data_IF_665575205816
#
_entry.id   IF_665575205816
#
_cell.length_a   1.000
_cell.length_b   1.000
_cell.length_c   1.000
_cell.angle_alpha   90.00
_cell.angle_beta   90.00
_cell.angle_gamma   90.00
#
_symmetry.space_group_name_H-M   'P 1'
#
loop_
_entity.id
_entity.type
_entity.pdbx_description
1 polymer ?
#
# COMPACT_ATOMS: atom_id res chain seq x y z
N UNK A 1 -11.10 -26.71 80.11
CA UNK A 1 -9.09 -27.13 80.14
C UNK A 1 -8.82 -26.70 81.64
N UNK A 2 -9.14 -25.54 82.43
CA UNK A 2 -8.71 -25.08 83.65
C UNK A 2 -9.00 -26.09 85.19
N UNK A 3 -10.13 -26.65 84.87
CA UNK A 3 -10.92 -27.24 85.88
C UNK A 3 -10.65 -28.98 85.88
N UNK A 4 -9.67 -29.69 84.49
CA UNK A 4 -9.76 -30.83 84.94
C UNK A 4 -8.44 -31.32 85.54
N UNK A 5 -7.03 -30.19 85.05
CA UNK A 5 -5.93 -30.17 85.68
C UNK A 5 -5.87 -30.72 87.45
N UNK A 6 -6.28 -30.67 88.28
CA UNK A 6 -6.19 -31.33 89.78
C UNK A 6 -7.45 -32.63 89.57
N UNK A 7 -8.20 -33.15 88.90
CA UNK A 7 -8.62 -34.41 88.92
C UNK A 7 -7.46 -35.00 87.99
N UNK A 8 -7.00 -34.84 87.14
CA UNK A 8 -5.55 -36.08 86.10
C UNK A 8 -4.52 -35.98 87.34
N UNK A 9 -4.20 -34.72 88.18
CA UNK A 9 -3.08 -34.98 89.13
C UNK A 9 -3.41 -35.83 90.52
N UNK A 10 -4.78 -35.89 90.61
CA UNK A 10 -5.42 -37.35 91.36
C UNK A 10 -5.35 -38.30 91.69
N UNK A 11 -5.71 -38.55 89.99
CA UNK A 11 -5.26 -39.96 89.50
C UNK A 11 -4.31 -40.01 89.26
N UNK A 12 -3.02 -39.80 88.58
CA UNK A 12 -1.77 -40.15 88.44
C UNK A 12 -1.49 -40.20 89.59
N UNK A 13 -1.31 -39.32 90.64
CA UNK A 13 -1.01 -39.71 92.49
C UNK A 13 -1.41 -41.25 92.86
N UNK A 14 -2.75 -41.62 92.91
CA UNK A 14 -3.17 -42.87 93.03
C UNK A 14 -2.60 -43.68 92.25
N UNK A 15 -2.50 -43.77 91.18
CA UNK A 15 -1.45 -44.70 90.29
C UNK A 15 -0.22 -45.51 90.80
N UNK A 16 0.38 -44.04 90.65
CA UNK A 16 2.13 -44.14 91.58
C UNK A 16 2.34 -44.30 92.52
N UNK A 17 1.03 -44.59 93.61
CA UNK A 17 0.90 -45.03 95.09
C UNK A 17 0.28 -46.79 95.01
N UNK A 18 0.06 -47.12 94.19
CA UNK A 18 -0.71 -48.47 93.77
C UNK A 18 0.43 -49.27 93.15
N UNK A 19 0.95 -48.51 92.26
CA UNK A 19 2.53 -49.25 91.51
C UNK A 19 3.53 -49.48 92.49
N UNK A 20 4.09 -48.50 93.54
CA UNK A 20 4.95 -48.83 94.03
C UNK A 20 4.63 -49.55 94.95
N UNK A 21 3.63 -49.88 95.53
CA UNK A 21 3.35 -50.81 96.31
C UNK A 21 3.52 -52.34 95.22
N UNK A 22 2.42 -52.34 94.28
CA UNK A 22 2.92 -53.66 93.66
C UNK A 22 4.42 -53.95 93.35
N UNK A 23 4.99 -53.18 93.22
CA UNK A 23 6.47 -53.59 93.12
C UNK A 23 7.32 -53.59 93.96
N UNK A 24 6.49 -53.10 95.16
CA UNK A 24 7.67 -53.55 96.28
C UNK A 24 6.92 -55.04 97.19
N UNK A 25 6.47 -55.51 96.63
CA UNK A 25 5.28 -56.87 96.59
C UNK A 25 6.11 -57.72 95.83
N UNK A 26 6.47 -57.30 94.52
CA UNK A 26 6.96 -58.35 93.71
C UNK A 26 8.52 -58.35 94.04
N UNK A 27 9.15 -58.41 94.98
CA UNK A 27 10.49 -58.28 95.50
C UNK A 27 10.65 -58.91 96.65
N UNK A 28 9.64 -59.30 97.37
CA UNK A 28 9.40 -59.65 98.81
C UNK A 28 9.31 -61.13 99.16
N UNK A 29 9.95 -62.29 99.33
CA UNK A 29 9.39 -63.81 99.32
C UNK A 29 9.26 -63.75 100.93
N UNK A 30 8.06 -63.42 101.52
CA UNK A 30 7.79 -63.84 102.60
C UNK A 30 6.34 -63.86 102.77
N UNK A 31 6.04 -65.15 103.18
CA UNK A 31 4.50 -65.48 103.69
C UNK A 31 3.46 -64.64 104.65
N UNK A 32 4.14 -63.81 105.01
CA UNK A 32 3.41 -62.79 105.90
C UNK A 32 2.85 -61.51 105.15
N UNK A 33 3.78 -61.18 104.61
CA UNK A 33 2.83 -60.16 103.42
C UNK A 33 1.75 -60.75 102.05
N UNK A 34 2.25 -61.50 102.02
CA UNK A 34 0.52 -62.12 101.11
C UNK A 34 -0.39 -62.03 101.57
N UNK A 35 -0.10 -62.43 102.64
CA UNK A 35 -1.72 -62.44 103.88
C UNK A 35 -2.85 -61.07 104.09
N UNK A 36 -1.41 -60.00 104.20
CA UNK A 36 -1.90 -58.98 104.43
C UNK A 36 -2.33 -58.21 103.26
N UNK A 37 -1.61 -58.43 101.77
CA UNK A 37 -2.19 -58.18 100.39
C UNK A 37 -3.62 -58.83 100.30
N UNK A 38 -3.85 -59.37 100.23
CA UNK A 38 -4.95 -60.59 100.21
C UNK A 38 -6.38 -60.03 100.77
N UNK A 39 -6.04 -59.11 101.99
CA UNK A 39 -7.19 -58.69 102.67
C UNK A 39 -7.39 -57.27 102.23
N UNK A 40 -6.58 -56.73 101.73
CA UNK A 40 -6.40 -54.79 100.98
C UNK A 40 -6.70 -55.19 99.47
N UNK A 41 -6.55 -56.31 98.79
CA UNK A 41 -7.42 -56.13 97.29
C UNK A 41 -8.29 -56.32 96.89
N UNK A 42 -9.47 -55.85 97.94
CA UNK A 42 -10.74 -55.67 97.56
C UNK A 42 -11.07 -54.32 97.45
N UNK A 43 -10.29 -53.47 98.71
CA UNK A 43 -10.16 -51.63 98.52
C UNK A 43 -9.88 -51.00 97.79
N UNK A 44 -8.44 -51.79 97.06
CA UNK A 44 -7.75 -51.53 96.23
C UNK A 44 -8.89 -51.44 94.76
N UNK A 45 -8.94 -52.58 94.66
CA UNK A 45 -10.04 -53.31 93.51
C UNK A 45 -11.48 -51.75 93.13
N UNK A 46 -11.78 -51.80 94.21
CA UNK A 46 -12.98 -50.68 94.57
C UNK A 46 -12.50 -48.95 94.02
N UNK A 47 -11.04 -49.06 94.70
CA UNK A 47 -10.54 -47.89 94.21
C UNK A 47 -10.80 -47.14 92.70
N UNK A 48 -9.95 -48.67 92.10
CA UNK A 48 -9.53 -48.74 90.68
C UNK A 48 -10.99 -48.71 89.78
N UNK A 49 -11.91 -49.11 90.54
CA UNK A 49 -13.30 -49.37 89.83
C UNK A 49 -13.48 -47.95 89.71
N UNK A 50 -13.60 -46.94 90.51
CA UNK A 50 -13.90 -45.60 90.74
C UNK A 50 -13.01 -44.63 89.35
N UNK A 51 -11.97 -45.13 89.40
CA UNK A 51 -10.69 -44.72 88.39
C UNK A 51 -11.61 -44.39 87.46
N UNK A 52 -11.51 -45.90 86.76
CA UNK A 52 -12.16 -46.49 85.61
C UNK A 52 -13.22 -45.59 84.77
N UNK A 53 -14.25 -45.95 85.79
CA UNK A 53 -15.66 -44.89 86.00
C UNK A 53 -15.29 -43.19 85.13
N UNK A 54 -14.70 -43.15 86.03
CA UNK A 54 -13.92 -41.52 86.09
C UNK A 54 -13.34 -41.38 84.64
N UNK A 55 -12.26 -42.22 84.13
CA UNK A 55 -11.83 -42.06 82.99
C UNK A 55 -13.04 -42.61 81.89
N UNK A 56 -13.63 -43.64 81.81
CA UNK A 56 -14.96 -43.72 80.92
C UNK A 56 -15.56 -42.42 80.57
N UNK A 57 -15.80 -41.45 81.77
CA UNK A 57 -16.68 -40.55 81.53
C UNK A 57 -16.22 -39.33 80.73
N UNK A 58 -14.62 -39.23 81.14
CA UNK A 58 -13.47 -38.56 79.98
C UNK A 58 -13.76 -38.92 79.07
N UNK A 59 -13.81 -40.04 78.67
CA UNK A 59 -13.78 -40.23 77.26
C UNK A 59 -14.61 -40.11 76.55
N UNK A 60 -15.95 -40.85 76.91
CA UNK A 60 -17.23 -40.40 76.36
C UNK A 60 -17.57 -38.33 76.31
N UNK A 61 -16.67 -37.68 77.20
CA UNK A 61 -16.86 -36.05 76.97
C UNK A 61 -15.94 -35.96 75.66
N UNK A 62 -14.70 -36.67 75.59
CA UNK A 62 -13.53 -36.37 74.73
C UNK A 62 -14.61 -37.01 73.11
N UNK A 63 -15.41 -38.17 73.09
CA UNK A 63 -15.99 -38.48 72.25
C UNK A 63 -17.17 -37.60 71.83
N UNK A 64 -17.87 -37.12 72.43
CA UNK A 64 -19.03 -36.15 72.24
C UNK A 64 -18.23 -34.92 71.43
N UNK A 65 -17.23 -34.31 72.11
CA UNK A 65 -16.29 -33.26 71.40
C UNK A 65 -16.41 -33.73 69.60
N UNK A 66 -15.90 -35.05 69.52
CA UNK A 66 -15.78 -35.35 68.04
C UNK A 66 -17.00 -35.38 67.42
N UNK A 67 -18.06 -35.99 67.82
CA UNK A 67 -19.08 -36.20 67.45
C UNK A 67 -19.87 -34.52 67.28
N UNK A 68 -19.69 -33.55 67.56
CA UNK A 68 -20.18 -32.19 67.60
C UNK A 68 -19.78 -31.77 66.57
N UNK A 69 -18.53 -32.00 66.43
CA UNK A 69 -17.36 -31.35 65.09
C UNK A 69 -17.79 -31.80 64.01
N UNK A 70 -17.93 -33.73 63.96
CA UNK A 70 -18.23 -34.40 62.89
C UNK A 70 -19.90 -33.86 62.38
N UNK A 71 -20.60 -33.55 62.64
CA UNK A 71 -21.87 -33.20 62.41
C UNK A 71 -22.28 -31.68 61.83
N UNK A 72 -21.04 -30.76 62.48
CA UNK A 72 -21.45 -29.25 62.05
C UNK A 72 -20.13 -29.01 61.02
N UNK A 73 -19.66 -30.25 60.10
CA UNK A 73 -18.69 -29.76 59.25
C UNK A 73 -19.83 -29.52 57.80
N UNK A 74 -19.85 -28.21 56.98
CA UNK A 74 -20.99 -28.02 56.21
C UNK A 74 -20.67 -29.01 54.58
N UNK A 75 -21.88 -29.27 54.59
CA UNK A 75 -21.96 -30.26 53.40
C UNK A 75 -21.09 -29.26 52.34
N UNK A 76 -20.92 -28.44 52.20
CA UNK A 76 -20.25 -27.39 50.82
C UNK A 76 -18.86 -27.78 51.12
N UNK A 77 -18.10 -28.11 51.83
CA UNK A 77 -16.50 -28.10 52.61
C UNK A 77 -16.24 -29.95 51.98
N UNK A 78 -17.04 -30.71 52.37
CA UNK A 78 -16.93 -32.65 52.12
C UNK A 78 -17.01 -32.51 50.51
N UNK A 79 -18.17 -32.10 49.60
CA UNK A 79 -18.63 -32.13 48.56
C UNK A 79 -17.47 -30.99 47.58
N UNK A 80 -16.84 -29.80 47.88
CA UNK A 80 -15.29 -29.23 47.69
C UNK A 80 -14.09 -29.91 47.63
N UNK A 81 -13.97 -30.68 48.58
CA UNK A 81 -12.95 -31.65 48.72
C UNK A 81 -12.91 -33.41 47.78
N UNK A 82 -14.31 -33.67 47.72
CA UNK A 82 -14.89 -35.05 46.94
C UNK A 82 -14.55 -34.12 45.31
N UNK A 83 -14.92 -32.85 45.15
CA UNK A 83 -14.85 -32.70 43.55
C UNK A 83 -13.83 -32.46 43.62
N UNK A 84 -12.93 -31.61 44.55
CA UNK A 84 -10.96 -31.93 44.11
C UNK A 84 -10.32 -32.71 44.08
N UNK A 85 -10.27 -33.88 44.54
CA UNK A 85 -10.10 -34.82 44.60
C UNK A 85 -10.63 -36.03 43.08
N UNK A 86 -11.80 -36.01 42.98
CA UNK A 86 -12.33 -36.76 41.59
C UNK A 86 -11.53 -36.10 40.50
N UNK A 87 -11.64 -34.28 40.29
CA UNK A 87 -11.11 -33.83 39.39
C UNK A 87 -9.07 -34.02 39.27
N UNK A 88 -8.52 -34.51 40.66
CA UNK A 88 -6.97 -34.86 40.37
C UNK A 88 -6.73 -35.75 39.33
N UNK A 89 -8.05 -36.70 40.24
CA UNK A 89 -7.90 -38.17 39.24
C UNK A 89 -8.30 -38.36 38.04
N UNK A 90 -9.29 -37.50 37.28
CA UNK A 90 -9.72 -37.64 35.89
C UNK A 90 -8.59 -36.42 34.98
N UNK A 91 -8.16 -35.54 35.44
CA UNK A 91 -6.75 -34.78 35.20
C UNK A 91 -5.73 -35.77 35.19
N UNK A 92 -5.31 -36.83 36.00
CA UNK A 92 -4.06 -37.45 36.25
C UNK A 92 -4.33 -38.90 35.21
N UNK A 93 -5.22 -39.46 35.50
CA UNK A 93 -5.64 -40.66 34.24
C UNK A 93 -5.72 -40.16 32.92
N UNK A 94 -6.28 -38.55 32.83
CA UNK A 94 -6.54 -38.37 31.12
C UNK A 94 -5.24 -37.64 30.61
N UNK A 95 -4.11 -37.49 31.80
CA UNK A 95 -2.88 -37.62 30.89
C UNK A 95 -2.64 -38.78 30.21
N UNK A 96 -2.56 -39.50 30.97
CA UNK A 96 -2.03 -40.58 30.33
C UNK A 96 -2.58 -41.51 29.07
N UNK A 97 -3.85 -41.37 29.09
CA UNK A 97 -4.85 -41.74 28.04
C UNK A 97 -4.56 -40.53 26.55
N UNK A 98 -3.73 -39.13 27.01
CA UNK A 98 -3.78 -38.03 26.00
C UNK A 98 -2.46 -38.16 25.35
N UNK A 99 -1.53 -38.93 26.14
CA UNK A 99 -0.39 -39.01 25.70
C UNK A 99 0.30 -40.36 24.82
N UNK A 100 -1.43 -41.56 24.59
CA UNK A 100 -0.50 -42.67 24.01
C UNK A 100 -0.24 -42.59 22.55
N UNK A 101 1.10 -42.83 22.50
CA UNK A 101 1.54 -42.76 20.75
C UNK A 101 0.31 -43.37 19.85
N UNK A 102 -0.67 -42.61 18.93
CA UNK A 102 -1.26 -43.52 17.61
C UNK A 102 -0.32 -44.02 16.75
N UNK A 103 0.71 -43.38 16.12
CA UNK A 103 1.34 -43.72 14.76
C UNK A 103 2.87 -42.52 14.87
N UNK A 104 3.58 -42.95 14.49
CA UNK A 104 5.04 -42.34 14.02
C UNK A 104 4.93 -41.47 12.40
N UNK A 105 4.71 -40.16 12.29
CA UNK A 105 4.98 -39.51 11.21
C UNK A 105 6.17 -38.85 11.19
N UNK A 106 7.54 -39.51 10.22
CA UNK A 106 9.22 -38.81 10.50
C UNK A 106 8.92 -38.80 11.85
N UNK A 107 9.89 -37.93 12.71
CA UNK A 107 10.43 -37.45 13.69
C UNK A 107 9.55 -36.73 14.85
N UNK A 108 7.94 -37.00 14.77
CA UNK A 108 7.19 -36.89 15.64
C UNK A 108 5.71 -38.15 15.96
N UNK A 109 5.48 -37.74 17.08
CA UNK A 109 4.77 -38.95 17.71
C UNK A 109 3.61 -38.61 17.70
N UNK A 110 2.75 -38.73 16.88
CA UNK A 110 0.87 -38.43 16.92
C UNK A 110 0.60 -39.24 18.48
N UNK A 111 0.52 -38.47 19.09
CA UNK A 111 -0.72 -38.13 20.65
C UNK A 111 -2.09 -38.32 20.36
N UNK A 112 -2.56 -39.16 21.09
CA UNK A 112 -4.35 -38.65 21.23
C UNK A 112 -4.38 -37.31 21.32
N UNK A 113 -4.02 -36.89 22.26
CA UNK A 113 -3.27 -35.57 22.67
C UNK A 113 -3.25 -34.46 22.03
N UNK A 114 -2.17 -34.97 21.07
CA UNK A 114 -1.98 -34.05 20.10
C UNK A 114 -3.12 -34.04 18.64
N UNK A 115 -3.43 -35.03 18.86
CA UNK A 115 -4.58 -35.04 17.59
C UNK A 115 -5.88 -34.09 18.32
N UNK A 116 -6.40 -34.79 19.19
CA UNK A 116 -8.00 -33.15 20.04
C UNK A 116 -6.86 -31.96 19.60
N UNK A 117 -5.54 -31.48 19.85
CA UNK A 117 -5.13 -30.12 19.93
C UNK A 117 -5.47 -29.98 18.19
N UNK A 118 -4.55 -30.30 17.49
CA UNK A 118 -5.20 -30.34 16.63
C UNK A 118 -6.44 -30.16 15.77
N UNK A 119 -7.46 -30.98 16.24
CA UNK A 119 -8.57 -31.12 15.75
C UNK A 119 -9.49 -29.67 16.58
N UNK A 120 -9.08 -29.39 17.40
CA UNK A 120 -9.90 -28.05 18.27
C UNK A 120 -9.36 -26.68 18.05
N UNK A 121 -7.82 -26.64 17.10
CA UNK A 121 -7.07 -25.47 16.42
C UNK A 121 -7.89 -25.66 15.17
N UNK A 122 -8.17 -26.57 14.46
CA UNK A 122 -9.10 -26.38 13.23
C UNK A 122 -10.42 -25.93 13.17
N UNK A 123 -10.68 -26.41 14.43
CA UNK A 123 -12.64 -26.35 14.69
C UNK A 123 -12.64 -24.83 15.10
N UNK A 124 -11.96 -24.18 16.11
CA UNK A 124 -10.92 -22.41 16.17
C UNK A 124 -11.50 -22.03 15.60
N UNK A 125 -10.30 -21.91 14.17
CA UNK A 125 -10.19 -21.58 13.00
C UNK A 125 -11.09 -21.15 12.12
N UNK A 126 -12.15 -22.45 12.03
CA UNK A 126 -13.07 -22.65 11.34
C UNK A 126 -14.34 -21.83 11.82
N UNK A 127 -14.77 -22.03 13.25
CA UNK A 127 -15.60 -20.94 13.60
C UNK A 127 -15.45 -19.12 13.82
N UNK A 128 -13.91 -19.26 13.92
CA UNK A 128 -13.86 -17.90 13.66
C UNK A 128 -14.10 -17.50 12.53
N UNK A 129 -13.35 -18.17 11.71
CA UNK A 129 -14.05 -18.06 9.81
C UNK A 129 -15.27 -17.70 9.98
N UNK A 130 -16.00 -18.33 10.05
CA UNK A 130 -17.59 -17.88 9.78
C UNK A 130 -17.83 -17.00 10.72
N UNK A 131 -17.88 -16.73 12.05
CA UNK A 131 -18.22 -15.57 12.78
C UNK A 131 -17.96 -14.36 12.12
N UNK A 132 -16.29 -13.83 11.58
CA UNK A 132 -16.43 -13.35 10.82
C UNK A 132 -16.98 -12.73 9.41
N UNK A 133 -17.53 -14.04 8.85
CA UNK A 133 -17.66 -13.88 7.39
C UNK A 133 -19.05 -13.38 8.11
N UNK A 134 -19.68 -14.10 8.83
CA UNK A 134 -21.48 -13.73 9.24
C UNK A 134 -21.03 -11.87 9.21
N UNK A 135 -20.02 -11.56 10.24
CA UNK A 135 -19.99 -10.48 10.77
C UNK A 135 -19.90 -9.10 9.38
N UNK A 136 -18.83 -10.00 8.50
CA UNK A 136 -19.18 -8.90 7.40
C UNK A 136 -20.03 -9.36 6.43
N UNK A 137 -20.86 -10.49 6.33
CA UNK A 137 -22.61 -10.09 5.45
C UNK A 137 -23.61 -9.09 6.50
N UNK A 138 -23.76 -9.47 7.91
CA UNK A 138 -24.68 -8.57 8.58
C UNK A 138 -23.89 -6.68 8.34
N UNK A 139 -22.63 -6.51 8.38
CA UNK A 139 -22.52 -5.12 8.10
C UNK A 139 -22.50 -5.13 6.75
N UNK A 140 -22.59 -6.05 5.19
CA UNK A 140 -23.16 -5.59 4.08
C UNK A 140 -24.62 -5.03 3.96
N UNK A 141 -25.71 -5.62 4.74
CA UNK A 141 -26.74 -5.62 4.73
C UNK A 141 -27.21 -4.38 5.41
N UNK A 142 -26.22 -3.55 6.44
CA UNK A 142 -27.13 -2.69 6.77
C UNK A 142 -25.91 -1.42 6.08
N UNK A 143 -25.57 -1.41 5.08
CA UNK A 143 -24.69 -0.71 4.23
C UNK A 143 -25.48 -0.78 2.54
N UNK A 144 -26.27 0.00 2.31
CA UNK A 144 -27.17 -0.27 0.55
C UNK A 144 -26.05 0.04 0.06
N UNK A 145 -24.77 0.63 0.53
CA UNK A 145 -23.75 1.11 -0.60
C UNK A 145 -22.96 0.36 -0.67
N UNK A 146 -22.71 -0.44 0.16
CA UNK A 146 -20.94 -1.37 -0.11
C UNK A 146 -21.67 -2.55 -1.23
N UNK A 147 -20.54 -2.93 -1.91
CA UNK A 147 -20.44 -3.83 -3.14
C UNK A 147 -21.00 -5.01 -2.42
N UNK A 148 -22.15 -5.93 -2.22
CA UNK A 148 -21.96 -7.58 -1.38
C UNK A 148 -21.27 -8.18 -2.49
N UNK A 149 -21.19 -8.30 -3.45
CA UNK A 149 -20.14 -9.07 -4.18
C UNK A 149 -18.62 -9.01 -3.98
N UNK A 150 -18.36 -7.72 -3.44
CA UNK A 150 -16.72 -7.36 -2.79
C UNK A 150 -16.47 -7.81 -1.43
N UNK A 151 -17.90 -7.79 -1.13
CA UNK A 151 -18.13 -8.48 1.03
C UNK A 151 -17.68 -9.63 0.70
N UNK A 152 -18.50 -10.59 0.01
CA UNK A 152 -18.40 -12.18 -0.56
C UNK A 152 -17.07 -12.40 -0.78
N UNK A 153 -16.52 -11.80 -1.87
CA UNK A 153 -15.22 -12.08 -1.86
C UNK A 153 -14.22 -11.93 -1.05
N UNK A 154 -14.04 -10.66 -0.08
CA UNK A 154 -13.55 -10.48 0.61
C UNK A 154 -13.42 -11.27 2.16
N UNK A 155 -14.82 -11.41 2.41
CA UNK A 155 -15.31 -13.08 2.73
C UNK A 155 -14.77 -14.49 2.99
N UNK A 156 -14.84 -14.77 1.21
CA UNK A 156 -13.73 -15.39 1.05
C UNK A 156 -12.46 -15.85 1.26
N UNK A 157 -11.94 -15.03 0.72
CA UNK A 157 -10.67 -14.86 0.55
C UNK A 157 -9.93 -14.97 2.15
N UNK A 158 -10.32 -14.50 3.07
CA UNK A 158 -10.32 -14.49 4.55
C UNK A 158 -10.39 -15.51 5.12
N UNK A 159 -11.65 -16.20 4.56
CA UNK A 159 -11.67 -17.50 5.24
C UNK A 159 -10.62 -18.67 4.79
N UNK A 160 -10.31 -18.72 3.92
CA UNK A 160 -9.19 -19.46 3.24
C UNK A 160 -7.70 -19.23 4.19
N UNK A 161 -7.46 -17.88 4.16
CA UNK A 161 -6.26 -17.37 4.56
C UNK A 161 -6.97 -17.66 6.29
N UNK A 162 -7.37 -18.00 7.22
CA UNK A 162 -7.63 -17.80 8.71
C UNK A 162 -7.31 -19.59 8.35
N UNK A 163 -8.16 -20.69 7.41
CA UNK A 163 -8.27 -21.84 7.49
C UNK A 163 -7.14 -22.53 6.99
N UNK A 164 -5.90 -21.38 6.37
CA UNK A 164 -4.81 -22.21 6.12
C UNK A 164 -3.94 -21.47 7.41
N UNK A 165 -3.55 -20.60 7.80
CA UNK A 165 -3.12 -20.00 9.09
C UNK A 165 -3.57 -20.95 10.50
N UNK A 166 -4.68 -21.09 10.65
CA UNK A 166 -4.75 -22.31 11.52
C UNK A 166 -4.46 -23.76 10.99
N UNK A 167 -4.36 -24.10 10.31
CA UNK A 167 -3.48 -25.00 9.31
C UNK A 167 -2.11 -25.53 9.68
N UNK A 168 -1.45 -24.05 9.66
CA UNK A 168 -0.17 -23.71 9.90
C UNK A 168 -0.04 -24.31 11.50
N UNK A 169 -1.07 -23.24 12.30
CA UNK A 169 -0.74 -23.32 13.37
C UNK A 169 -0.91 -24.81 14.35
N UNK A 170 -1.95 -25.40 13.92
CA UNK A 170 -2.37 -27.12 14.13
C UNK A 170 -0.92 -28.04 13.79
N UNK A 171 -0.32 -27.90 12.88
CA UNK A 171 0.87 -28.65 12.20
C UNK A 171 2.04 -27.69 13.06
N UNK A 172 2.22 -27.19 13.39
CA UNK A 172 3.22 -26.54 14.66
C UNK A 172 2.90 -27.14 16.04
N UNK A 173 1.82 -27.05 16.54
CA UNK A 173 1.55 -27.81 17.87
C UNK A 173 1.67 -29.38 17.62
N UNK A 174 2.00 -30.03 16.87
CA UNK A 174 2.48 -31.43 17.10
C UNK A 174 3.53 -31.68 16.56
N UNK A 175 4.29 -30.18 16.76
CA UNK A 175 6.57 -30.58 16.62
C UNK A 175 6.37 -30.47 15.22
N UNK A 176 5.69 -30.10 13.58
CA UNK A 176 6.17 -30.48 12.60
C UNK A 176 6.93 -29.33 12.49
N UNK A 177 8.19 -29.73 11.44
CA UNK A 177 8.91 -28.34 11.36
C UNK A 177 8.00 -27.89 9.96
N UNK A 178 7.80 -26.50 10.13
CA UNK A 178 7.03 -25.76 9.16
C UNK A 178 7.82 -24.60 7.85
N UNK A 179 9.24 -24.82 8.28
CA UNK A 179 10.47 -24.29 7.57
C UNK A 179 10.39 -24.56 6.31
N UNK A 180 10.32 -26.08 5.72
CA UNK A 180 10.24 -25.95 4.19
C UNK A 180 8.52 -25.40 3.62
N UNK A 181 8.18 -25.52 4.65
CA UNK A 181 5.85 -24.62 4.14
C UNK A 181 6.25 -23.33 4.19
N UNK A 182 6.86 -22.57 5.27
CA UNK A 182 7.28 -20.94 4.82
C UNK A 182 8.11 -20.67 4.22
N UNK A 183 9.03 -21.55 3.63
CA UNK A 183 10.31 -21.33 2.52
C UNK A 183 9.28 -21.34 1.17
N UNK A 184 8.32 -22.46 0.67
CA UNK A 184 7.40 -21.54 0.18
C UNK A 184 6.16 -21.07 0.11
N UNK A 185 5.84 -20.77 1.09
CA UNK A 185 4.88 -19.85 1.35
C UNK A 185 5.29 -18.48 1.17
N UNK A 186 6.49 -18.34 1.52
CA UNK A 186 7.50 -16.72 1.08
C UNK A 186 7.47 -16.74 -0.45
N UNK A 187 8.09 -17.79 -0.91
CA UNK A 187 7.95 -17.34 -2.11
C UNK A 187 6.95 -17.15 -2.62
N UNK A 188 5.62 -17.98 -2.79
CA UNK A 188 4.52 -17.96 -3.40
C UNK A 188 4.11 -16.46 -3.14
N UNK A 189 4.32 -16.08 -1.77
CA UNK A 189 3.72 -14.70 -0.94
C UNK A 189 4.15 -13.71 -1.93
N UNK A 190 5.53 -13.64 -2.27
CA UNK A 190 6.26 -12.73 -3.20
C UNK A 190 5.84 -12.42 -4.58
N UNK A 191 5.73 -14.09 -4.94
CA UNK A 191 4.95 -13.89 -6.09
C UNK A 191 3.39 -13.46 -6.11
N UNK A 192 2.62 -13.49 -5.65
CA UNK A 192 1.73 -12.73 -5.19
C UNK A 192 1.55 -11.40 -5.39
N UNK A 193 2.63 -11.01 -4.22
CA UNK A 193 3.19 -9.17 -3.99
C UNK A 193 3.65 -8.81 -5.16
N UNK A 194 4.18 -9.10 -6.24
CA UNK A 194 4.20 -8.88 -7.57
C UNK A 194 3.28 -8.27 -8.59
N UNK A 195 2.54 -9.42 -8.57
CA UNK A 195 1.64 -9.60 -9.11
C UNK A 195 -0.26 -8.33 -8.65
N UNK A 196 -0.06 -8.54 -7.61
CA UNK A 196 -0.47 -7.55 -6.46
C UNK A 196 -0.56 -5.90 -6.80
N UNK A 197 1.08 -5.88 -7.18
CA UNK A 197 1.69 -4.22 -6.63
C UNK A 197 1.20 -3.40 -7.66
N UNK A 198 0.25 -2.65 -8.97
CA UNK A 198 0.29 -1.99 -9.37
C UNK A 198 -1.13 -1.86 -8.80
N UNK A 199 -2.39 -3.00 -7.98
CA UNK A 199 -3.08 -2.36 -7.25
C UNK A 199 -3.07 -1.84 -5.76
N UNK A 200 -2.03 -2.59 -5.09
CA UNK A 200 -1.43 -1.73 -3.96
C UNK A 200 -1.13 -0.15 -4.17
N UNK A 201 -0.33 0.01 -5.31
CA UNK A 201 -0.05 1.31 -5.76
C UNK A 201 -1.03 2.42 -5.85
N UNK A 202 -1.89 1.45 -6.49
CA UNK A 202 -3.05 2.63 -6.92
C UNK A 202 -3.69 3.02 -6.14
N UNK A 203 -4.05 2.46 -4.82
CA UNK A 203 -4.99 1.81 -3.39
C UNK A 203 -3.93 3.21 -2.77
N UNK A 204 -2.82 2.92 -2.37
CA UNK A 204 -2.04 4.03 -1.70
C UNK A 204 -2.16 5.35 -2.56
N UNK A 205 -1.78 5.64 -3.24
CA UNK A 205 -1.85 6.71 -4.40
C UNK A 205 -3.26 7.60 -3.91
N UNK A 206 -4.32 6.28 -4.07
CA UNK A 206 -5.49 7.15 -3.79
C UNK A 206 -5.73 7.76 -2.95
N UNK A 207 -5.27 7.10 -1.35
CA UNK A 207 -5.71 7.80 -0.04
C UNK A 207 -4.25 9.19 0.14
N UNK A 208 -3.46 8.91 -0.46
CA UNK A 208 -1.98 10.47 -0.52
C UNK A 208 -3.43 11.28 -1.34
N UNK A 209 -4.03 11.29 -2.65
CA UNK A 209 -4.52 12.29 -2.77
C UNK A 209 -5.78 12.68 -2.35
N UNK A 210 -6.30 12.08 -1.68
CA UNK A 210 -7.57 12.35 -0.32
C UNK A 210 -7.01 13.13 0.61
N UNK A 211 -5.58 12.51 1.18
CA UNK A 211 -5.23 13.06 2.71
C UNK A 211 -4.55 14.52 2.23
N UNK A 212 -3.81 14.29 1.50
CA UNK A 212 -2.96 15.78 0.96
C UNK A 212 -3.52 16.54 0.11
N UNK A 213 -4.81 16.35 -0.21
CA UNK A 213 -5.82 17.19 -1.39
C UNK A 213 -4.87 17.94 -1.97
N UNK A 214 -3.54 17.41 -2.67
CA UNK A 214 -2.93 18.07 -4.23
C UNK A 214 -3.90 17.90 -5.25
N UNK A 215 -5.21 17.30 -5.39
CA UNK A 215 -5.69 17.52 -6.42
C UNK A 215 -7.09 17.18 -6.00
N UNK A 216 -8.25 18.24 -6.32
CA UNK A 216 -9.91 18.54 -5.86
C UNK A 216 -10.36 18.15 -7.05
N UNK A 217 -12.07 17.73 -6.74
CA UNK A 217 -12.96 17.27 -7.52
C UNK A 217 -12.86 18.99 -7.26
N UNK A 218 -13.37 19.08 -9.43
CA UNK A 218 -13.33 20.16 -10.00
C UNK A 218 -12.27 20.70 -10.85
N UNK A 219 -10.84 20.29 -9.86
CA UNK A 219 -9.46 21.09 -11.14
C UNK A 219 -9.63 20.39 -12.12
N UNK A 220 -9.47 21.13 -13.48
CA UNK A 220 -8.80 21.21 -14.67
C UNK A 220 -7.38 20.76 -14.84
N UNK A 221 -7.21 19.49 -15.33
CA UNK A 221 -5.62 19.05 -15.11
C UNK A 221 -4.88 18.64 -16.32
N UNK A 222 -3.70 18.48 -16.79
CA UNK A 222 -3.03 17.61 -18.01
C UNK A 222 -2.30 16.71 -17.09
N UNK A 223 -2.49 15.54 -17.49
CA UNK A 223 -1.37 14.59 -17.07
C UNK A 223 -0.33 14.21 -18.40
N UNK A 224 0.66 13.62 -18.20
CA UNK A 224 1.69 13.76 -19.13
C UNK A 224 1.43 12.46 -19.90
N UNK A 225 0.29 11.85 -19.44
CA UNK A 225 -0.06 10.65 -20.82
C UNK A 225 -1.00 11.80 -21.92
N UNK A 226 -1.26 12.63 -21.78
CA UNK A 226 -2.09 13.69 -23.11
C UNK A 226 -3.17 13.55 -22.35
N UNK A 227 -3.02 13.26 -21.57
CA UNK A 227 -5.26 12.96 -20.86
C UNK A 227 -5.45 14.32 -19.95
N UNK A 228 -6.13 15.68 -20.71
CA UNK A 228 -6.42 16.88 -20.32
C UNK A 228 -8.15 16.55 -20.20
N UNK A 229 -8.31 17.05 -19.03
CA UNK A 229 -10.21 17.11 -18.36
C UNK A 229 -10.14 18.08 -17.18
N UNK A 230 -11.28 18.28 -16.89
CA UNK A 230 -11.85 18.29 -15.15
C UNK A 230 -11.96 16.69 -14.63
N UNK A 231 -11.46 17.06 -13.15
CA UNK A 231 -11.83 15.78 -12.47
C UNK A 231 -12.62 16.15 -11.59
N UNK A 232 -14.04 14.48 -11.84
CA UNK A 232 -15.23 14.97 -11.49
C UNK A 232 -15.57 13.69 -10.39
N UNK A 233 -14.71 12.94 -9.96
CA UNK A 233 -14.49 12.56 -9.23
C UNK A 233 -12.94 11.11 -8.50
N UNK A 234 -13.20 11.69 -7.55
CA UNK A 234 -11.53 10.38 -6.71
C UNK A 234 -11.70 9.50 -6.37
N UNK A 235 -12.11 8.23 -6.52
CA UNK A 235 -12.20 6.95 -6.60
C UNK A 235 -11.24 6.44 -5.73
N UNK A 236 -11.17 5.53 -5.15
CA UNK A 236 -9.58 4.61 -4.32
C UNK A 236 -8.70 4.45 -5.35
N UNK A 237 -9.27 3.54 -6.19
CA UNK A 237 -8.19 3.18 -7.59
C UNK A 237 -7.61 3.92 -8.58
N UNK A 238 -8.48 5.11 -9.03
CA UNK A 238 -8.67 5.77 -10.13
C UNK A 238 -9.35 7.20 -9.95
N UNK A 239 -8.99 7.61 -10.91
CA UNK A 239 -9.67 9.39 -10.35
C UNK A 239 -10.21 9.12 -12.26
N UNK A 240 -11.52 10.05 -12.27
CA UNK A 240 -12.21 10.31 -13.12
C UNK A 240 -12.09 11.47 -13.50
N UNK A 241 -11.60 12.14 -15.05
CA UNK A 241 -11.22 12.76 -15.43
C UNK A 241 -12.31 13.30 -16.96
N UNK A 242 -13.23 14.76 -16.73
CA UNK A 242 -14.35 14.26 -17.68
C UNK A 242 -13.23 15.83 -19.02
N UNK A 243 -13.01 15.26 -20.08
CA UNK A 243 -12.65 16.00 -21.28
C UNK A 243 -13.90 16.77 -21.25
N UNK A 244 -13.23 17.66 -21.99
CA UNK A 244 -14.00 19.06 -22.75
C UNK A 244 -14.96 18.84 -23.75
N UNK A 245 -15.03 17.43 -24.39
CA UNK A 245 -16.20 16.82 -24.86
C UNK A 245 -16.90 15.67 -24.63
N UNK A 246 -16.82 16.02 -23.28
CA UNK A 246 -17.58 15.69 -22.43
C UNK A 246 -17.59 13.70 -22.27
N UNK A 247 -16.10 13.32 -22.20
CA UNK A 247 -15.78 11.76 -22.47
C UNK A 247 -14.83 11.97 -20.88
N UNK A 248 -15.64 10.45 -20.07
CA UNK A 248 -15.07 10.49 -19.06
C UNK A 248 -13.78 9.52 -18.98
N UNK A 249 -12.73 9.60 -18.69
CA UNK A 249 -11.48 9.27 -18.67
C UNK A 249 -11.22 8.67 -17.05
N UNK A 250 -11.11 6.84 -17.00
CA UNK A 250 -10.56 6.80 -15.80
C UNK A 250 -8.91 6.56 -15.66
N UNK A 251 -8.36 7.40 -14.89
CA UNK A 251 -6.90 7.43 -14.73
C UNK A 251 -6.65 7.09 -13.65
N UNK A 252 -5.35 5.82 -13.64
CA UNK A 252 -4.90 5.37 -11.91
C UNK A 252 -4.41 6.09 -11.40
N UNK A 253 -4.59 6.21 -9.98
CA UNK A 253 -4.03 7.15 -9.07
C UNK A 253 -2.47 7.28 -9.01
N UNK A 254 -2.19 5.90 -9.24
CA UNK A 254 -0.77 6.44 -9.28
C UNK A 254 -0.01 7.35 -10.13
N UNK A 255 -0.70 7.40 -11.61
CA UNK A 255 -0.44 8.36 -12.48
C UNK A 255 -0.49 9.93 -11.70
N UNK A 256 -1.09 10.45 -10.79
CA UNK A 256 -1.25 11.68 -10.13
C UNK A 256 -0.07 11.77 -9.34
N UNK A 257 -0.01 10.36 -8.55
CA UNK A 257 1.28 10.61 -8.03
C UNK A 257 2.52 10.62 -8.03
N UNK A 258 2.35 9.58 -9.11
CA UNK A 258 4.34 9.64 -9.74
C UNK A 258 4.58 10.29 -10.89
N UNK A 259 3.83 10.72 -11.64
CA UNK A 259 3.68 11.35 -13.10
C UNK A 259 3.72 12.85 -12.58
N UNK A 260 3.79 14.05 -13.62
CA UNK A 260 3.50 15.36 -13.69
C UNK A 260 2.38 15.20 -14.20
N UNK A 261 1.97 16.29 -12.91
CA UNK A 261 0.55 16.62 -13.12
C UNK A 261 0.07 18.52 -13.24
N UNK A 262 0.06 18.73 -14.19
CA UNK A 262 -0.05 20.49 -14.67
C UNK A 262 -1.45 20.68 -14.11
N UNK A 263 -1.95 21.20 -12.94
CA UNK A 263 -3.48 21.54 -12.45
C UNK A 263 -3.20 23.50 -13.23
N UNK A 264 -4.51 23.22 -13.66
CA UNK A 264 -4.76 24.72 -13.99
C UNK A 264 -5.38 25.87 -13.46
N UNK A 265 -5.65 25.09 -11.65
CA UNK A 265 -6.79 25.77 -11.33
C UNK A 265 -6.41 25.57 -9.63
N UNK A 266 -5.17 25.28 -9.90
CA UNK A 266 -4.73 24.36 -7.92
C UNK A 266 -4.87 25.59 -6.72
N UNK A 267 -4.54 27.12 -7.72
CA UNK A 267 -4.45 28.23 -6.46
C UNK A 267 -5.26 29.76 -7.20
N UNK A 268 -4.84 29.45 -8.41
CA UNK A 268 -5.51 31.26 -8.45
C UNK A 268 -6.47 30.63 -10.00
N UNK A 269 -7.46 31.15 -10.13
CA UNK A 269 -8.24 31.10 -10.86
C UNK A 269 -8.26 31.42 -11.77
N UNK A 270 -7.59 32.56 -11.91
CA UNK A 270 -7.37 33.40 -13.36
C UNK A 270 -6.01 33.09 -13.71
N UNK A 271 -6.21 32.95 -15.23
CA UNK A 271 -4.74 32.38 -15.83
C UNK A 271 -4.13 33.27 -17.26
N UNK A 272 -3.25 33.19 -17.54
CA UNK A 272 -3.06 33.86 -18.19
C UNK A 272 -2.12 33.60 -19.66
N UNK A 273 -2.98 33.32 -20.84
CA UNK A 273 -2.67 33.01 -21.80
C UNK A 273 -2.35 34.20 -23.35
N UNK A 274 -1.80 33.48 -24.21
CA UNK A 274 -1.18 34.00 -25.45
C UNK A 274 -1.10 33.40 -26.33
N UNK A 275 -2.31 34.27 -27.52
CA UNK A 275 -2.85 34.23 -28.72
C UNK A 275 -1.56 34.76 -29.60
N UNK A 276 -0.85 33.92 -30.43
CA UNK A 276 -0.43 34.25 -31.26
C UNK A 276 -0.50 34.62 -32.82
N UNK A 277 -0.93 35.81 -33.52
CA UNK A 277 -1.08 36.57 -34.40
C UNK A 277 -0.05 37.18 -35.08
N UNK A 278 -0.05 37.16 -36.50
CA UNK A 278 0.82 37.59 -37.59
C UNK A 278 0.15 38.78 -38.35
N UNK A 279 0.84 39.69 -38.41
CA UNK A 279 0.42 41.20 -39.23
C UNK A 279 1.41 41.37 -40.49
N UNK A 280 1.24 42.05 -41.64
CA UNK A 280 2.37 42.54 -42.74
C UNK A 280 3.44 43.08 -42.32
N UNK A 281 4.82 43.02 -42.71
CA UNK A 281 5.82 43.83 -42.71
C UNK A 281 5.10 45.54 -43.51
N UNK A 282 5.76 46.66 -42.49
CA UNK A 282 5.61 48.10 -42.60
C UNK A 282 4.01 48.28 -42.27
N UNK A 283 3.25 47.56 -41.65
CA UNK A 283 2.40 48.38 -40.46
C UNK A 283 2.51 48.97 -39.23
N UNK A 284 2.03 49.92 -39.19
CA UNK A 284 2.24 50.76 -37.66
C UNK A 284 1.94 49.94 -36.61
N UNK A 285 2.84 49.56 -35.51
CA UNK A 285 2.60 48.55 -35.21
C UNK A 285 1.77 49.17 -33.33
N UNK A 286 1.48 50.87 -33.43
CA UNK A 286 0.92 51.14 -32.41
C UNK A 286 -0.80 50.72 -32.76
N UNK A 287 -0.86 50.78 -34.12
CA UNK A 287 -2.07 50.97 -34.42
C UNK A 287 -2.36 49.44 -34.14
N UNK A 288 -1.38 48.18 -34.56
CA UNK A 288 -1.48 46.75 -34.51
C UNK A 288 -1.88 46.68 -32.71
N UNK A 289 -1.19 47.43 -32.12
CA UNK A 289 -1.41 47.17 -30.66
C UNK A 289 -3.10 47.73 -29.79
N UNK A 290 -3.54 49.01 -30.42
CA UNK A 290 -4.91 49.26 -30.76
C UNK A 290 -5.55 48.60 -30.88
N UNK A 291 -6.06 48.00 -31.81
CA UNK A 291 -6.73 46.80 -32.64
C UNK A 291 -6.86 45.10 -31.58
N UNK A 292 -5.67 45.13 -31.18
CA UNK A 292 -5.70 43.91 -30.47
C UNK A 292 -5.95 44.22 -29.36
N UNK A 293 -5.65 45.32 -28.62
CA UNK A 293 -6.21 45.79 -27.31
C UNK A 293 -7.54 45.72 -27.32
N UNK A 294 -8.66 46.44 -28.06
CA UNK A 294 -9.84 46.32 -28.43
C UNK A 294 -10.93 45.16 -28.56
N UNK A 295 -9.78 44.20 -29.62
CA UNK A 295 -10.51 42.61 -29.79
C UNK A 295 -10.49 42.54 -27.86
N UNK A 296 -9.32 42.06 -27.62
CA UNK A 296 -9.26 41.69 -25.85
C UNK A 296 -10.04 42.19 -25.23
N UNK A 297 -11.24 43.63 -25.19
CA UNK A 297 -11.51 44.28 -24.61
C UNK A 297 -13.13 43.56 -24.90
N UNK A 298 -13.66 43.54 -26.25
CA UNK A 298 -14.32 43.24 -26.65
C UNK A 298 -15.11 41.88 -25.91
N UNK A 299 -13.70 41.32 -26.09
CA UNK A 299 -14.36 39.24 -25.31
C UNK A 299 -14.70 39.48 -24.20
N UNK A 300 -15.88 38.94 -23.35
CA UNK A 300 -16.67 38.80 -22.10
C UNK A 300 -15.59 38.09 -21.50
N UNK A 301 -14.67 37.04 -21.82
CA UNK A 301 -13.77 36.55 -20.62
C UNK A 301 -12.33 36.81 -20.20
N UNK A 302 -12.34 38.11 -20.65
CA UNK A 302 -10.73 39.03 -20.86
C UNK A 302 -11.25 39.37 -18.88
N UNK A 303 -10.04 39.13 -17.98
CA UNK A 303 -10.56 39.24 -16.92
C UNK A 303 -10.28 40.99 -16.63
N UNK A 304 -8.98 41.57 -17.14
CA UNK A 304 -9.12 43.15 -16.96
C UNK A 304 -8.32 43.82 -18.17
N UNK A 305 -9.49 44.86 -18.15
CA UNK A 305 -8.39 45.79 -19.08
C UNK A 305 -7.31 46.81 -18.71
N UNK A 306 -7.48 47.16 -17.35
CA UNK A 306 -6.84 47.60 -16.32
C UNK A 306 -5.64 47.43 -15.32
N UNK A 307 -4.72 47.89 -15.20
CA UNK A 307 -3.77 47.61 -13.72
C UNK A 307 -2.86 46.39 -14.25
N UNK A 308 -2.09 45.32 -13.14
CA UNK A 308 -0.97 44.95 -13.74
C UNK A 308 -1.60 43.34 -13.78
N UNK A 309 -2.55 43.39 -14.54
CA UNK A 309 -3.28 41.71 -14.98
C UNK A 309 -3.60 42.89 -16.45
N UNK A 310 -3.49 43.50 -16.41
CA UNK A 310 -4.00 44.10 -17.72
C UNK A 310 -3.78 43.04 -19.55
N UNK A 311 -4.87 43.59 -20.14
CA UNK A 311 -4.31 42.80 -21.43
C UNK A 311 -3.01 43.38 -22.18
N UNK A 312 -2.14 43.25 -22.68
CA UNK A 312 -0.95 42.92 -23.29
C UNK A 312 -0.94 42.53 -24.70
N UNK A 313 -0.22 43.17 -25.66
CA UNK A 313 0.69 43.13 -27.37
C UNK A 313 1.50 42.99 -27.22
N UNK A 314 2.62 41.67 -27.28
CA UNK A 314 3.89 41.69 -27.52
C UNK A 314 4.59 41.80 -29.04
N UNK A 315 5.44 42.13 -29.95
CA UNK A 315 6.15 41.60 -30.63
C UNK A 315 6.96 40.76 -30.64
N UNK A 316 6.65 39.29 -30.84
CA UNK A 316 8.15 38.64 -30.23
C UNK A 316 8.77 38.17 -31.07
N UNK A 317 8.65 38.18 -32.78
CA UNK A 317 9.38 37.87 -33.80
C UNK A 317 9.39 38.79 -34.94
N UNK A 318 9.68 38.56 -35.71
CA UNK A 318 10.09 38.96 -37.41
C UNK A 318 10.13 37.47 -37.92
N UNK A 319 8.75 37.49 -38.93
CA UNK A 319 8.72 35.84 -39.09
C UNK A 319 8.93 36.05 -40.39
N UNK A 320 8.91 34.80 -41.47
CA UNK A 320 9.28 35.03 -42.83
C UNK A 320 8.33 35.77 -44.15
N UNK A 321 7.44 36.02 -43.70
CA UNK A 321 6.13 37.28 -44.26
C UNK A 321 5.36 37.78 -43.64
N UNK A 322 5.84 37.90 -41.86
CA UNK A 322 4.92 38.16 -41.50
C UNK A 322 5.56 38.96 -40.26
N UNK A 323 5.30 40.00 -39.51
CA UNK A 323 5.55 40.53 -37.94
C UNK A 323 4.69 39.81 -37.27
N UNK A 324 5.12 38.93 -36.35
CA UNK A 324 4.65 38.23 -35.08
C UNK A 324 4.28 38.65 -33.22
N UNK A 325 2.97 39.01 -33.55
CA UNK A 325 2.41 39.05 -32.37
C UNK A 325 2.20 38.05 -31.79
N UNK A 326 2.10 38.51 -29.90
CA UNK A 326 1.23 37.92 -29.11
C UNK A 326 0.61 38.98 -28.34
N UNK A 327 -1.28 38.33 -28.26
CA UNK A 327 -1.98 39.31 -27.29
C UNK A 327 -1.92 37.91 -26.07
N UNK A 328 -1.59 39.13 -25.18
CA UNK A 328 -1.96 38.22 -23.62
C UNK A 328 -2.53 38.81 -22.94
N UNK A 329 -3.52 38.05 -22.74
CA UNK A 329 -4.55 38.02 -21.74
C UNK A 329 -4.49 37.09 -20.67
N UNK A 330 -5.32 37.90 -19.25
CA UNK A 330 -5.59 37.24 -18.31
C UNK A 330 -7.01 36.90 -18.39
N UNK A 331 -7.35 35.30 -18.36
CA UNK A 331 -8.78 34.88 -18.52
C UNK A 331 -9.36 34.90 -16.71
N UNK A 332 -11.00 34.54 -17.17
CA UNK A 332 -11.22 34.29 -15.80
C UNK A 332 -11.61 32.94 -15.57
N UNK A 333 -12.50 32.52 -14.69
CA UNK A 333 -12.61 31.26 -13.92
C UNK A 333 -13.12 30.39 -14.82
N UNK A 334 -14.09 30.64 -15.43
CA UNK A 334 -14.87 29.86 -16.10
C UNK A 334 -14.31 29.86 -17.48
N UNK A 335 -13.31 30.38 -18.19
CA UNK A 335 -12.96 30.51 -19.49
C UNK A 335 -11.47 29.56 -19.60
N UNK A 336 -10.96 29.32 -18.58
CA UNK A 336 -10.10 28.67 -18.14
C UNK A 336 -9.92 27.03 -18.63
N UNK A 337 -10.98 26.73 -18.09
CA UNK A 337 -11.41 25.48 -18.31
C UNK A 337 -11.74 24.88 -19.93
N UNK A 338 -12.01 26.11 -20.82
CA UNK A 338 -11.97 25.94 -21.86
C UNK A 338 -11.34 26.20 -23.00
N UNK A 339 -10.13 25.92 -22.98
CA UNK A 339 -8.79 26.49 -24.06
C UNK A 339 -9.01 26.76 -25.39
N UNK A 340 -9.54 25.51 -25.90
CA UNK A 340 -10.20 25.96 -27.61
C UNK A 340 -11.11 26.79 -27.64
N UNK A 341 -12.33 26.95 -27.05
CA UNK A 341 -13.19 27.54 -27.10
C UNK A 341 -12.69 29.11 -27.36
N UNK A 342 -11.92 29.30 -26.09
CA UNK A 342 -11.24 30.70 -25.78
C UNK A 342 -10.26 31.07 -26.61
N UNK A 343 -9.36 30.59 -26.88
CA UNK A 343 -8.79 31.08 -28.38
C UNK A 343 -9.35 30.90 -29.70
N UNK A 344 -10.65 30.59 -30.18
CA UNK A 344 -11.34 30.30 -30.85
C UNK A 344 -11.57 31.86 -30.90
N UNK A 345 -12.41 32.24 -29.92
CA UNK A 345 -13.08 33.65 -29.46
C UNK A 345 -12.44 35.08 -29.81
N UNK A 346 -10.57 34.71 -29.13
CA UNK A 346 -10.16 35.90 -29.28
C UNK A 346 -9.62 35.84 -30.87
N UNK A 347 -9.87 34.93 -31.77
CA UNK A 347 -9.13 35.04 -32.88
C UNK A 347 -10.12 35.23 -34.00
N UNK A 348 -11.46 35.43 -33.57
CA UNK A 348 -12.59 35.78 -34.33
C UNK A 348 -12.52 37.66 -33.93
N UNK A 349 -12.82 37.85 -32.31
CA UNK A 349 -12.15 38.97 -32.19
C UNK A 349 -11.00 40.17 -32.87
N UNK A 350 -10.11 39.20 -32.68
CA UNK A 350 -8.74 40.00 -33.47
C UNK A 350 -8.78 40.23 -34.77
N UNK A 351 -9.35 39.62 -35.91
CA UNK A 351 -9.41 39.63 -37.44
C UNK A 351 -10.52 40.72 -37.50
N UNK A 352 -11.63 40.64 -36.71
CA UNK A 352 -12.59 41.49 -36.87
C UNK A 352 -11.88 43.05 -36.63
N UNK A 353 -11.21 43.25 -35.82
CA UNK A 353 -10.56 44.41 -35.11
C UNK A 353 -9.55 44.82 -36.15
N UNK A 354 -8.59 43.61 -36.62
CA UNK A 354 -7.25 43.89 -37.55
C UNK A 354 -8.29 44.31 -38.80
N UNK A 355 -8.95 43.87 -39.26
CA UNK A 355 -10.03 44.25 -40.74
C UNK A 355 -10.20 45.38 -40.48
N UNK A 356 -11.26 45.90 -39.35
CA UNK A 356 -11.76 47.23 -39.24
C UNK A 356 -10.14 48.32 -39.18
N UNK A 357 -9.41 48.14 -39.12
CA UNK A 357 -8.50 49.11 -38.77
C UNK A 357 -7.50 49.26 -40.20
N UNK A 358 -8.08 48.34 -40.84
CA UNK A 358 -7.26 48.52 -42.05
C UNK A 358 -5.79 47.46 -42.24
N UNK A 359 -5.91 46.33 -41.18
CA UNK A 359 -4.14 45.78 -40.84
C UNK A 359 -4.27 44.75 -41.49
N UNK A 360 -3.14 44.11 -42.61
CA UNK A 360 -3.44 42.84 -43.56
C UNK A 360 -2.81 42.14 -42.65
N UNK A 361 -3.58 40.75 -42.78
CA UNK A 361 -2.66 39.08 -42.38
C UNK A 361 -2.19 38.83 -44.07
N UNK A 362 -0.81 39.01 -43.75
CA UNK A 362 0.39 38.63 -45.20
C UNK A 362 -0.24 36.91 -45.39
N UNK A 363 -0.35 36.90 -47.01
CA UNK A 363 -0.10 35.32 -47.35
C UNK A 363 1.72 35.40 -47.13
N UNK A 364 1.86 34.38 -47.45
CA UNK A 364 3.59 34.16 -47.56
C UNK A 364 4.29 34.62 -49.05
N UNK A 365 4.76 35.33 -48.36
CA UNK A 365 5.49 36.13 -49.51
C UNK A 365 6.80 35.92 -50.28
N UNK A 366 7.13 35.93 -51.32
CA UNK A 366 8.26 35.71 -51.95
C UNK A 366 8.62 36.49 -53.11
N UNK A 367 9.91 36.53 -52.79
CA UNK A 367 10.60 37.51 -53.97
C UNK A 367 11.65 36.71 -54.44
N UNK A 368 11.28 36.92 -56.21
CA UNK A 368 11.49 36.45 -57.05
C UNK A 368 11.94 36.78 -58.49
N UNK A 369 13.52 36.56 -58.13
CA UNK A 369 14.77 37.06 -58.65
C UNK A 369 14.55 36.02 -60.21
N UNK A 370 14.41 36.56 -60.99
CA UNK A 370 14.28 35.78 -62.52
C UNK A 370 15.61 36.31 -62.87
N UNK A 371 16.61 35.57 -63.51
CA UNK A 371 17.96 35.87 -63.87
C UNK A 371 18.16 35.73 -65.46
N UNK A 372 16.78 34.90 -65.96
CA UNK A 372 16.95 34.55 -67.28
C UNK A 372 15.48 33.83 -67.35
N UNK A 373 15.10 34.57 -68.81
CA UNK A 373 13.50 33.94 -69.43
C UNK A 373 13.90 33.57 -70.62
N UNK A 374 13.41 32.28 -71.44
CA UNK A 374 13.54 31.64 -72.37
C UNK A 374 14.97 32.11 -72.61
N UNK A 375 16.34 32.07 -72.25
CA UNK A 375 17.00 32.17 -72.85
C UNK A 375 17.76 33.38 -72.87
N UNK A 376 16.59 34.44 -72.80
CA UNK A 376 17.40 36.04 -72.48
C UNK A 376 17.46 35.95 -71.53
N UNK A 377 18.67 36.95 -70.80
CA UNK A 377 19.50 37.17 -69.82
C UNK A 377 19.06 38.81 -69.30
N UNK A 378 19.10 38.84 -68.36
CA UNK A 378 19.04 40.04 -67.14
C UNK A 378 17.75 41.34 -67.79
N UNK A 379 18.27 42.36 -68.57
CA UNK A 379 17.23 43.45 -69.09
C UNK A 379 16.27 42.78 -69.95
N UNK A 380 17.11 41.97 -71.06
CA UNK A 380 15.98 41.22 -71.97
C UNK A 380 15.61 39.85 -71.26
N UNK A 381 15.15 39.39 -70.53
CA UNK A 381 14.48 38.74 -69.77
C UNK A 381 13.60 39.44 -69.05
N UNK A 382 13.62 40.75 -68.64
CA UNK A 382 12.97 41.49 -67.66
C UNK A 382 11.78 42.39 -68.57
N UNK A 383 12.03 42.61 -69.62
CA UNK A 383 11.08 43.19 -70.84
C UNK A 383 10.89 41.90 -71.31
N UNK A 384 11.31 40.82 -71.17
CA UNK A 384 9.96 39.49 -72.02
C UNK A 384 8.74 39.48 -71.21
N UNK A 385 9.19 39.10 -69.62
CA UNK A 385 8.06 39.02 -68.53
C UNK A 385 7.44 40.43 -68.52
N UNK A 386 7.35 41.40 -68.95
CA UNK A 386 6.56 42.68 -68.58
C UNK A 386 5.59 42.69 -69.97
N UNK A 387 6.03 41.26 -71.02
CA UNK A 387 5.35 41.67 -72.48
C UNK A 387 5.41 42.77 -73.46
N UNK A 388 6.72 43.31 -73.15
CA UNK A 388 7.28 44.88 -73.75
C UNK A 388 8.09 44.10 -75.18
N UNK A 389 8.64 42.91 -74.86
CA UNK A 389 9.32 42.04 -76.29
C UNK A 389 8.32 40.82 -76.38
N UNK A 390 9.19 40.06 -77.55
CA UNK A 390 8.23 38.51 -77.99
C UNK A 390 9.64 37.66 -77.63
N UNK A 391 8.95 36.48 -76.92
CA UNK A 391 9.92 35.28 -76.95
C UNK A 391 10.91 35.34 -78.04
N UNK A 392 12.47 35.35 -77.56
CA UNK A 392 13.28 34.88 -78.74
C UNK A 392 13.06 33.55 -79.31
N UNK A 393 13.41 33.18 -80.83
CA UNK A 393 13.35 32.04 -81.22
C UNK A 393 14.16 30.83 -80.60
N UNK A 394 14.15 30.08 -79.99
CA UNK A 394 14.36 28.96 -79.65
C UNK A 394 16.18 28.88 -79.50
N UNK A 395 17.04 29.20 -79.23
CA UNK A 395 18.25 29.23 -79.38
C UNK A 395 19.17 28.24 -80.26
N UNK A 396 19.29 27.91 -81.27
CA UNK A 396 20.15 26.73 -81.73
C UNK A 396 21.01 26.26 -79.96
N UNK A 397 21.22 25.66 -80.11
CA UNK A 397 22.03 25.38 -78.68
C UNK A 397 23.60 25.78 -79.18
N UNK A 398 24.54 26.34 -78.76
CA UNK A 398 25.59 26.57 -78.83
C UNK A 398 26.41 25.38 -78.41
N UNK A 399 27.42 24.73 -79.17
CA UNK A 399 28.12 23.82 -79.04
C UNK A 399 28.72 24.87 -77.23
N UNK A 400 29.43 24.03 -76.28
CA UNK A 400 29.79 24.46 -75.22
C UNK A 400 31.26 24.97 -75.98
N UNK A 401 31.52 26.27 -76.10
CA UNK A 401 33.15 26.90 -76.43
C UNK A 401 34.30 26.53 -75.37
N UNK A 402 33.75 25.75 -74.24
CA UNK A 402 34.81 25.68 -73.33
C UNK A 402 34.62 24.33 -72.95
N UNK A 403 35.03 23.05 -73.57
CA UNK A 403 35.50 21.88 -73.33
C UNK A 403 36.38 21.79 -72.65
N UNK A 404 36.99 21.68 -71.67
CA UNK A 404 38.18 21.90 -70.65
C UNK A 404 39.14 20.65 -71.67
N UNK A 405 40.58 20.87 -71.61
CA UNK A 405 41.16 19.57 -72.53
C UNK A 405 41.15 18.66 -72.05
N UNK A 406 41.59 17.40 -72.76
CA UNK A 406 41.42 15.97 -72.00
C UNK A 406 42.29 16.29 -71.02
N UNK A 407 43.49 16.88 -70.56
CA UNK A 407 44.70 17.06 -69.72
C UNK A 407 44.16 17.80 -68.40
N UNK A 408 43.42 19.16 -68.41
CA UNK A 408 43.00 20.26 -67.67
C UNK A 408 41.71 19.10 -66.44
N UNK A 409 40.82 18.19 -67.72
CA UNK A 409 39.92 17.09 -67.02
C UNK A 409 40.67 16.27 -65.62
N UNK A 410 41.86 16.01 -66.64
CA UNK A 410 42.78 14.62 -65.77
C UNK A 410 43.32 15.09 -64.80
N UNK A 411 43.44 16.43 -64.48
CA UNK A 411 44.32 16.96 -63.37
C UNK A 411 43.11 17.21 -62.47
N UNK A 412 42.24 18.19 -62.52
CA UNK A 412 41.27 18.56 -62.18
C UNK A 412 40.32 17.01 -61.70
N UNK A 413 40.39 15.71 -62.22
CA UNK A 413 39.38 15.14 -61.99
C UNK A 413 39.87 14.00 -60.46
N UNK A 414 40.98 14.18 -60.32
CA UNK A 414 42.01 13.60 -59.23
C UNK A 414 41.21 14.41 -58.25
N UNK A 415 40.37 13.62 -56.98
CA UNK A 415 40.36 13.61 -55.75
C UNK A 415 41.46 13.36 -54.80
N UNK A 416 41.97 15.07 -55.00
CA UNK A 416 43.05 15.57 -54.38
C UNK A 416 43.02 15.40 -52.52
N UNK A 417 41.57 15.80 -52.57
CA UNK A 417 41.34 15.56 -51.02
C UNK A 417 41.29 14.32 -50.42
N UNK A 418 40.56 13.37 -51.38
CA UNK A 418 41.52 11.69 -50.63
C UNK A 418 42.84 11.54 -50.45
N UNK A 419 43.49 11.87 -51.79
CA UNK A 419 45.11 11.75 -51.42
C UNK A 419 45.81 12.87 -50.13
N UNK A 420 45.07 13.56 -50.14
CA UNK A 420 46.04 14.71 -49.11
C UNK A 420 44.77 13.42 -47.79
N UNK A 421 44.14 13.41 -47.47
CA UNK A 421 43.57 12.34 -46.39
C UNK A 421 44.49 11.15 -46.18
N UNK A 422 44.87 10.63 -47.33
CA UNK A 422 45.74 9.39 -47.28
C UNK A 422 46.90 9.90 -46.78
N UNK A 423 47.41 10.77 -46.83
CA UNK A 423 48.86 11.40 -46.47
C UNK A 423 49.04 11.98 -44.84
N UNK A 424 48.24 12.36 -44.38
CA UNK A 424 47.72 12.87 -42.96
C UNK A 424 47.81 11.20 -42.40
N UNK A 425 47.11 10.30 -42.99
CA UNK A 425 46.85 8.82 -41.64
C UNK A 425 48.31 8.48 -41.69
N UNK A 426 48.58 8.23 -39.96
CA UNK A 426 49.56 7.74 -39.63
C UNK A 426 50.29 6.45 -40.47
N UNK A 427 50.88 5.98 -40.93
CA UNK A 427 51.77 5.09 -41.47
C UNK A 427 51.36 3.99 -40.15
N UNK A 428 50.55 3.03 -39.81
CA UNK A 428 50.86 2.18 -38.62
C UNK A 428 50.63 0.79 -39.56
N UNK A 429 51.97 0.09 -39.98
CA UNK A 429 52.12 -1.31 -40.32
C UNK A 429 51.00 -2.04 -40.55
N UNK A 430 50.73 -1.83 -41.92
CA UNK A 430 49.44 -3.27 -42.69
C UNK A 430 50.45 -4.67 -42.71
N UNK A 431 49.97 -5.39 -41.58
CA UNK A 431 50.83 -6.66 -42.11
C UNK A 431 50.94 -7.46 -43.89
N UNK A 432 52.16 -7.66 -43.81
CA UNK A 432 52.45 -8.56 -45.38
C UNK A 432 50.97 -9.73 -44.89
N UNK A 433 50.69 -9.98 -45.85
CA UNK A 433 49.87 -10.63 -46.36
C UNK A 433 50.81 -12.45 -46.95
N UNK A 434 50.30 -13.54 -45.40
CA UNK A 434 50.96 -14.58 -46.08
C UNK A 434 50.84 -15.44 -47.18
N UNK A 435 52.27 -15.77 -47.90
CA UNK A 435 52.07 -15.91 -48.90
C UNK A 435 52.15 -17.63 -49.17
N UNK A 436 51.34 -18.57 -47.85
CA UNK A 436 50.99 -19.99 -47.62
C UNK A 436 49.29 -20.14 -48.01
N UNK A 437 48.89 -19.22 -48.13
CA UNK A 437 47.44 -19.36 -48.63
C UNK A 437 46.56 -19.22 -49.84
N UNK A 438 47.68 -20.23 -50.49
CA UNK A 438 47.45 -20.86 -52.20
C UNK A 438 47.65 -22.23 -52.25
N UNK A 439 46.85 -22.34 -51.59
CA UNK A 439 46.69 -24.56 -51.97
C UNK A 439 44.80 -24.16 -52.02
#
# INVERSE_FOLDING_TARGET
>A
MKSLLPAVDELERAYARADRRLTLIADSSDRRTVQTVQRDLPKLRSQLRQVDEKVAALRWLVSAESQIWEQRTPFWERRLADLGSFWSTVSSTSRQVLNYPLFEVGNATITLGGTLRVTAILLAAWLLSHWFRRALERYGQRRPDVSRPALYAAGRIAHYLMIALGFSIALAAIGLDLTKIAIFASALGVGIGFGLQTVVNNFISGLILLFERSLKIGDFVELESGVTGEVTDISIRATRVTTNDNIDILVPNSEFVNGRVTSWTLREITRRVRIPFGVAYGVDKELVKKAALEAAAGVPFTFATSGPRRAQVWLVGFGDSCLDFELVVWLTADAVKRPGAVQAAYYWALEDALRAYGIEIPFPQRDLHVRSLFGAEQEEARSLWQGRAKPPKAPKQPKPDATLSKSERRELGGNDALDDALAELPTSKVPEPDPSARS
#
